data_IF_005448911538
#
_entry.id   IF_005448911538
#
_cell.length_a   1.000
_cell.length_b   1.000
_cell.length_c   1.000
_cell.angle_alpha   90.00
_cell.angle_beta   90.00
_cell.angle_gamma   90.00
#
_symmetry.space_group_name_H-M   'P 1'
#
loop_
_entity.id
_entity.type
_entity.pdbx_description
1 polymer ?
#
# COMPACT_ATOMS: atom_id res chain seq x y z
N UNK A 1 32.77 -9.58 2.85
CA UNK A 1 32.25 -8.92 2.66
C UNK A 1 31.16 -8.43 2.78
N UNK A 2 31.11 -8.79 3.36
CA UNK A 2 30.31 -9.27 3.86
C UNK A 2 29.35 -8.01 3.80
N UNK A 3 29.73 -7.88 3.78
CA UNK A 3 28.61 -6.85 3.65
C UNK A 3 27.25 -7.44 3.31
N UNK A 4 27.44 -7.58 2.98
CA UNK A 4 26.16 -7.83 2.42
C UNK A 4 24.84 -7.90 2.79
N UNK A 5 25.05 -8.30 3.47
CA UNK A 5 24.53 -8.03 4.65
C UNK A 5 23.78 -7.57 4.84
N UNK A 6 24.70 -6.36 5.07
CA UNK A 6 23.86 -4.97 5.31
C UNK A 6 23.14 -4.66 4.15
N UNK A 7 22.91 -5.28 3.24
CA UNK A 7 21.86 -5.03 2.45
C UNK A 7 20.45 -4.95 2.38
N UNK A 8 19.88 -3.73 3.02
CA UNK A 8 18.43 -3.70 3.24
C UNK A 8 17.56 -3.69 1.64
N UNK A 9 16.53 -4.73 2.04
CA UNK A 9 15.68 -4.96 0.72
C UNK A 9 14.91 -3.63 1.19
N UNK A 10 14.55 -3.42 0.16
CA UNK A 10 13.59 -2.55 0.67
C UNK A 10 12.32 -2.88 -0.10
N UNK A 11 11.11 -2.41 0.28
CA UNK A 11 10.16 -3.03 0.24
C UNK A 11 9.18 -2.05 -1.26
N UNK A 12 8.06 -2.45 -1.71
CA UNK A 12 8.28 -2.15 -2.73
C UNK A 12 6.46 -1.54 -2.63
N UNK A 13 5.91 -0.78 -2.79
CA UNK A 13 4.63 -0.18 -2.53
C UNK A 13 3.80 0.42 -3.87
N UNK A 14 3.03 -0.47 -4.28
CA UNK A 14 2.24 -0.02 -5.26
C UNK A 14 1.11 1.07 -4.85
N UNK A 15 1.41 2.44 -5.32
CA UNK A 15 0.38 3.36 -4.83
C UNK A 15 -0.58 3.57 -6.37
N UNK A 16 -1.55 3.53 -6.32
CA UNK A 16 -3.12 4.03 -7.15
C UNK A 16 -3.37 4.94 -6.61
N UNK A 17 -3.12 6.09 -7.82
CA UNK A 17 -3.46 7.56 -7.51
C UNK A 17 -3.90 8.32 -8.69
N UNK A 18 -5.35 8.68 -8.53
CA UNK A 18 -5.57 8.89 -10.14
C UNK A 18 -5.35 10.99 -10.39
N UNK A 19 -4.69 11.47 -9.04
CA UNK A 19 -4.56 13.04 -9.08
C UNK A 19 -2.71 12.65 -8.96
N UNK A 20 -2.04 13.65 -9.78
CA UNK A 20 -0.64 13.16 -10.23
C UNK A 20 -0.11 14.09 -9.52
N UNK A 21 -0.85 14.90 -8.69
CA UNK A 21 0.08 15.90 -7.82
C UNK A 21 0.33 14.88 -6.21
N UNK A 22 -0.77 14.61 -6.27
CA UNK A 22 -1.10 13.52 -4.46
C UNK A 22 -0.33 12.43 -4.96
N UNK A 23 0.05 11.82 -6.04
CA UNK A 23 0.30 10.26 -6.54
C UNK A 23 1.74 11.11 -6.10
N UNK A 24 2.61 11.51 -6.89
CA UNK A 24 4.07 12.18 -6.61
C UNK A 24 4.26 12.66 -5.24
N UNK A 25 3.59 13.50 -4.62
CA UNK A 25 4.09 13.70 -3.44
C UNK A 25 3.81 12.53 -2.09
N UNK A 26 3.06 11.49 -2.74
CA UNK A 26 2.70 10.36 -1.97
C UNK A 26 4.19 9.12 -2.00
N UNK A 27 4.58 9.36 -3.65
CA UNK A 27 5.70 8.99 -3.91
C UNK A 27 7.14 9.80 -3.21
N UNK A 28 7.09 10.50 -3.02
CA UNK A 28 8.63 11.24 -2.76
C UNK A 28 8.26 11.41 -1.23
N UNK A 29 7.39 11.00 -0.18
CA UNK A 29 7.13 10.35 1.44
C UNK A 29 7.68 9.36 1.10
N UNK A 30 7.16 8.36 0.18
CA UNK A 30 7.79 6.80 0.73
C UNK A 30 9.42 6.45 0.36
N UNK A 31 9.52 7.36 -1.19
CA UNK A 31 10.49 7.08 -1.16
C UNK A 31 12.03 7.15 0.18
N UNK A 32 11.43 8.66 0.87
CA UNK A 32 12.63 9.21 1.74
C UNK A 32 12.41 8.30 2.71
N UNK A 33 11.34 7.45 3.18
CA UNK A 33 11.36 6.38 4.00
C UNK A 33 12.00 5.15 3.72
N UNK A 34 12.52 4.69 2.87
CA UNK A 34 12.96 4.19 2.19
C UNK A 34 12.84 2.82 1.65
N UNK A 35 11.09 3.00 1.04
CA UNK A 35 10.65 1.83 0.01
C UNK A 35 10.87 2.30 -1.48
N UNK A 36 10.47 1.43 -2.28
CA UNK A 36 10.62 0.89 -3.81
C UNK A 36 8.95 1.65 -4.06
N UNK A 37 8.83 2.20 -4.80
CA UNK A 37 7.38 2.71 -5.22
C UNK A 37 6.98 2.77 -6.41
N UNK A 38 5.91 2.05 -7.06
CA UNK A 38 5.26 1.90 -8.68
C UNK A 38 4.16 2.50 -8.31
N UNK A 39 3.67 3.45 -9.48
CA UNK A 39 2.86 4.24 -9.40
C UNK A 39 1.73 3.88 -10.39
N UNK A 40 0.46 3.88 -10.40
CA UNK A 40 -0.23 4.09 -11.43
C UNK A 40 -1.50 5.16 -11.49
N UNK A 41 -2.32 5.40 -12.06
CA UNK A 41 -3.19 6.62 -12.08
C UNK A 41 -4.41 5.72 -12.04
N UNK A 42 -4.83 4.89 -11.91
CA UNK A 42 -6.17 4.29 -12.23
C UNK A 42 -5.92 2.67 -11.86
N UNK A 43 -7.55 2.21 -11.48
CA UNK A 43 -7.54 1.25 -10.71
C UNK A 43 -7.22 -0.17 -12.01
N UNK A 44 -7.46 0.19 -13.61
CA UNK A 44 -7.23 -0.87 -14.23
C UNK A 44 -5.32 -0.76 -14.49
N UNK A 45 -4.76 0.19 -14.70
CA UNK A 45 -3.12 0.07 -14.41
C UNK A 45 -3.24 -0.12 -12.92
N UNK A 46 -3.60 -0.18 -11.97
CA UNK A 46 -3.05 -0.33 -10.85
C UNK A 46 -3.25 -2.34 -11.20
N UNK A 47 -4.39 -2.75 -11.68
CA UNK A 47 -4.23 -4.31 -11.06
C UNK A 47 -3.14 -4.85 -12.19
N UNK A 48 -2.91 -4.17 -13.74
CA UNK A 48 -1.83 -4.39 -14.72
C UNK A 48 -0.68 -4.53 -13.74
N UNK A 49 -0.08 -3.16 -12.96
CA UNK A 49 1.04 -3.25 -12.71
C UNK A 49 1.41 -3.97 -11.36
N UNK A 50 0.16 -4.44 -10.32
CA UNK A 50 0.19 -5.56 -9.82
C UNK A 50 0.51 -6.97 -10.40
N UNK A 51 -0.14 -7.25 -11.39
CA UNK A 51 0.33 -8.46 -12.36
C UNK A 51 1.77 -8.82 -12.57
N UNK A 52 2.02 -7.40 -13.32
CA UNK A 52 3.43 -7.04 -13.86
C UNK A 52 3.98 -7.81 -12.89
N UNK A 53 4.12 -6.68 -11.88
CA UNK A 53 5.55 -6.81 -10.64
C UNK A 53 5.24 -8.03 -9.47
N UNK A 54 4.60 -8.10 -9.49
CA UNK A 54 3.96 -9.27 -8.45
C UNK A 54 4.95 -10.18 -8.66
N UNK A 55 5.87 -10.71 -7.45
CA UNK A 55 5.58 -11.18 -6.20
C UNK A 55 6.18 -10.05 -5.24
N UNK A 56 7.22 -9.01 -6.13
CA UNK A 56 7.73 -8.54 -5.27
C UNK A 56 7.14 -7.36 -4.57
N UNK A 57 5.72 -6.64 -5.14
CA UNK A 57 4.91 -5.37 -4.23
C UNK A 57 4.32 -6.10 -2.98
N UNK A 58 4.76 -5.20 -1.88
CA UNK A 58 5.07 -5.86 -0.57
C UNK A 58 3.07 -5.05 0.27
N UNK A 59 2.85 -4.19 -0.56
CA UNK A 59 1.43 -3.57 -0.31
C UNK A 59 1.06 -2.74 -1.12
N UNK A 60 -0.32 -2.67 -1.17
CA UNK A 60 -0.85 -1.69 -2.21
C UNK A 60 -1.54 -0.69 -1.67
N UNK A 61 -1.39 0.83 -1.65
CA UNK A 61 -1.89 1.57 -1.44
C UNK A 61 -2.41 2.38 -2.22
N UNK A 62 -4.11 2.67 -2.54
CA UNK A 62 -4.99 2.97 -3.30
C UNK A 62 -5.88 4.11 -3.01
N UNK A 63 -6.15 5.13 -3.44
CA UNK A 63 -7.27 6.32 -3.39
C UNK A 63 -8.71 4.96 -3.25
N UNK A 64 -9.60 5.38 -2.96
CA UNK A 64 -11.09 4.47 -3.39
C UNK A 64 -11.84 5.29 -4.25
N UNK A 65 -12.12 6.88 -4.31
CA UNK A 65 -12.50 7.50 -5.58
C UNK A 65 -11.85 7.62 -7.01
N UNK A 66 -11.94 6.40 -7.99
CA UNK A 66 -11.00 6.79 -8.74
C UNK A 66 -12.22 6.37 -10.00
N UNK A 67 -12.06 7.02 -11.47
CA UNK A 67 -12.53 6.27 -12.60
C UNK A 67 -12.65 4.91 -12.59
N UNK A 68 -13.29 4.38 -13.27
CA UNK A 68 -13.64 2.77 -13.93
C UNK A 68 -13.59 1.92 -13.09
N UNK A 69 -12.72 1.88 -11.78
CA UNK A 69 -12.14 1.19 -11.06
C UNK A 69 -12.00 1.85 -10.03
N UNK A 70 -12.65 1.77 -9.17
CA UNK A 70 -12.56 2.02 -7.65
C UNK A 70 -11.48 1.21 -6.68
N UNK A 71 -11.12 2.00 -5.54
CA UNK A 71 -9.94 0.95 -5.22
C UNK A 71 -10.50 0.01 -3.74
N UNK A 72 -11.52 -0.37 -3.73
CA UNK A 72 -12.16 -1.09 -2.98
C UNK A 72 -12.25 -2.36 -4.20
N UNK A 73 -12.56 -2.22 -5.39
CA UNK A 73 -12.24 -2.68 -6.17
C UNK A 73 -11.41 -3.76 -7.06
N UNK A 74 -10.26 -2.17 -6.66
CA UNK A 74 -9.18 -2.65 -7.06
C UNK A 74 -8.19 -3.65 -5.99
N UNK A 75 -8.71 -3.50 -4.51
CA UNK A 75 -7.90 -4.22 -3.89
C UNK A 75 -8.95 -5.91 -3.51
N UNK A 76 -9.85 -6.41 -3.97
CA UNK A 76 -10.54 -7.29 -4.09
C UNK A 76 -9.76 -8.07 -5.44
N UNK A 77 -9.68 -7.19 -6.61
CA UNK A 77 -9.25 -8.02 -7.37
C UNK A 77 -7.95 -8.17 -6.93
N UNK A 78 -6.92 -7.76 -6.22
CA UNK A 78 -5.57 -8.26 -6.16
C UNK A 78 -5.69 -9.36 -5.35
N UNK A 79 -6.52 -9.43 -4.14
CA UNK A 79 -6.26 -10.42 -3.07
C UNK A 79 -6.71 -11.72 -3.60
N UNK A 80 -7.56 -11.55 -4.39
CA UNK A 80 -7.82 -12.62 -5.55
C UNK A 80 -6.40 -13.22 -5.61
N UNK A 81 -5.65 -12.74 -6.38
CA UNK A 81 -4.13 -12.95 -6.57
C UNK A 81 -3.48 -13.27 -5.62
N UNK A 82 -3.68 -12.95 -4.30
CA UNK A 82 -2.67 -12.89 -2.94
C UNK A 82 -3.67 -12.03 -1.97
N UNK A 83 -4.14 -13.20 -1.33
CA UNK A 83 -4.80 -12.78 -0.30
C UNK A 83 -4.28 -12.53 0.89
N UNK A 84 -2.69 -12.47 1.05
CA UNK A 84 -2.18 -12.08 2.28
C UNK A 84 -1.56 -10.50 2.16
N UNK A 85 -1.86 -10.17 0.76
CA UNK A 85 -1.40 -8.23 0.63
C UNK A 85 -1.86 -7.93 1.54
N UNK A 86 -1.12 -6.80 2.43
CA UNK A 86 -1.54 -5.80 2.72
C UNK A 86 -1.64 -4.73 2.03
N UNK A 87 -3.06 -4.14 2.14
CA UNK A 87 -4.15 -3.10 1.64
C UNK A 87 -4.03 -1.97 2.44
N UNK A 88 -3.85 -0.64 2.12
CA UNK A 88 -3.90 0.78 2.34
C UNK A 88 -5.12 1.51 2.00
N UNK A 89 -6.27 1.78 2.26
CA UNK A 89 -6.74 2.82 1.24
C UNK A 89 -6.57 4.69 1.82
N UNK A 90 -6.92 4.98 0.83
CA UNK A 90 -6.74 6.38 1.55
C UNK A 90 -8.43 7.01 0.46
N UNK A 91 -9.04 7.77 1.44
CA UNK A 91 -10.03 8.49 0.97
C UNK A 91 -10.23 10.05 1.72
N UNK A 92 -11.08 10.79 0.94
CA UNK A 92 -11.23 12.52 1.13
C UNK A 92 -12.28 12.49 2.46
N UNK A 93 -13.20 11.56 2.43
CA UNK A 93 -13.96 10.86 3.32
C UNK A 93 -13.85 10.46 4.47
N UNK A 94 -14.67 10.61 5.62
CA UNK A 94 -14.93 9.60 6.38
C UNK A 94 -15.36 8.33 6.20
N UNK A 95 -14.53 6.91 6.08
CA UNK A 95 -14.38 6.07 5.67
C UNK A 95 -15.53 4.90 6.70
N UNK A 96 -16.63 4.61 5.99
CA UNK A 96 -17.50 3.76 6.23
C UNK A 96 -17.37 2.55 6.22
N UNK A 97 -16.26 2.19 5.01
CA UNK A 97 -16.48 1.17 4.46
C UNK A 97 -15.21 -0.04 5.16
N UNK A 98 -14.83 0.54 6.10
CA UNK A 98 -13.04 0.48 6.31
C UNK A 98 -13.22 -0.61 7.21
N UNK A 99 -14.52 -1.73 7.24
CA UNK A 99 -14.43 -2.68 7.90
C UNK A 99 -13.56 -3.74 7.65
N UNK A 100 -13.01 -3.44 6.40
CA UNK A 100 -12.17 -4.69 5.61
C UNK A 100 -11.13 -4.11 6.19
N UNK A 101 -10.85 -2.87 5.67
CA UNK A 101 -9.56 -2.42 4.67
C UNK A 101 -8.88 -1.25 5.98
N UNK A 102 -8.13 -0.97 6.16
CA UNK A 102 -7.56 -0.08 7.39
C UNK A 102 -7.80 1.04 5.90
N UNK A 103 -8.06 2.58 6.67
CA UNK A 103 -7.49 3.31 5.48
C UNK A 103 -7.53 5.00 5.75
N UNK A 104 -6.76 5.83 5.28
CA UNK A 104 -6.19 6.50 5.76
C UNK A 104 -6.78 7.81 5.54
N UNK A 105 -7.40 8.62 6.12
CA UNK A 105 -8.12 10.19 5.50
C UNK A 105 -7.32 11.04 4.82
N UNK A 106 -7.87 11.75 4.33
CA UNK A 106 -6.82 12.92 3.11
C UNK A 106 -7.48 14.36 3.99
N UNK A 107 -6.78 15.21 3.97
CA UNK A 107 -5.90 15.24 3.68
C UNK A 107 -4.08 14.60 5.21
N UNK A 108 -3.24 14.00 5.04
CA UNK A 108 -2.55 13.71 5.50
C UNK A 108 -1.73 14.12 5.57
N UNK A 109 -0.47 13.70 6.66
CA UNK A 109 0.98 14.13 6.74
C UNK A 109 1.98 13.27 6.67
N UNK A 110 2.97 13.51 5.64
CA UNK A 110 4.00 12.37 5.64
C UNK A 110 4.42 11.37 6.45
N UNK A 111 4.63 12.38 8.01
CA UNK A 111 4.10 11.16 8.78
C UNK A 111 3.70 10.22 9.40
N UNK A 112 2.10 10.82 9.08
CA UNK A 112 1.07 9.96 9.26
C UNK A 112 1.01 8.72 8.27
N UNK A 113 1.35 9.03 6.88
CA UNK A 113 1.36 8.08 5.86
C UNK A 113 2.45 7.23 5.79
N UNK A 114 3.54 7.38 6.29
CA UNK A 114 4.65 6.62 6.78
C UNK A 114 4.28 5.70 7.68
N UNK A 115 3.78 6.08 8.63
CA UNK A 115 3.11 5.38 9.77
C UNK A 115 2.85 3.82 9.36
N UNK A 116 1.62 4.88 9.12
CA UNK A 116 0.49 3.48 8.23
C UNK A 116 0.90 2.45 7.88
N UNK A 117 1.96 3.04 6.72
CA UNK A 117 2.49 1.89 5.66
C UNK A 117 3.48 1.44 6.38
N UNK A 118 4.06 1.56 7.37
CA UNK A 118 5.13 0.63 8.33
C UNK A 118 3.66 -0.01 9.05
N UNK A 119 2.84 0.30 9.38
CA UNK A 119 2.23 -1.00 10.76
C UNK A 119 1.39 -1.23 9.81
N UNK A 120 0.78 -1.07 8.34
CA UNK A 120 0.29 -2.47 7.37
C UNK A 120 1.44 -3.36 6.95
N UNK A 121 2.47 -2.91 6.92
CA UNK A 121 3.46 -3.53 6.60
C UNK A 121 4.20 -5.04 7.43
N UNK A 122 4.12 -4.39 8.91
CA UNK A 122 4.17 -5.52 9.52
C UNK A 122 3.44 -5.81 10.60
N UNK A 123 2.37 -5.74 9.98
CA UNK A 123 1.08 -6.37 11.10
C UNK A 123 0.91 -7.57 11.40
N UNK A 124 1.29 -8.28 10.22
CA UNK A 124 1.54 -10.50 10.53
C UNK A 124 2.62 -10.18 11.31
N UNK A 125 3.62 -9.90 10.96
CA UNK A 125 4.63 -9.95 11.91
C UNK A 125 4.29 -9.76 13.44
N UNK A 126 3.50 -9.09 13.95
CA UNK A 126 3.45 -8.69 15.04
C UNK A 126 2.40 -9.93 15.44
N UNK A 127 1.03 -9.85 14.81
CA UNK A 127 -0.02 -11.29 15.22
C UNK A 127 0.87 -12.35 15.49
N UNK A 128 1.43 -12.95 14.31
CA UNK A 128 2.94 -13.31 14.04
C UNK A 128 3.46 -14.11 15.57
N UNK A 129 4.27 -13.20 16.16
CA UNK A 129 4.46 -13.06 17.59
C UNK A 129 3.89 -13.18 18.69
N UNK A 130 2.32 -12.67 18.62
CA UNK A 130 1.55 -12.85 19.78
C UNK A 130 0.79 -14.14 19.79
N UNK A 131 0.50 -14.48 18.73
CA UNK A 131 -0.40 -15.98 18.02
C UNK A 131 -0.08 -16.94 18.89
N UNK A 132 1.26 -17.02 19.97
CA UNK A 132 1.38 -18.12 20.56
C UNK A 132 0.71 -18.49 21.98
N UNK A 133 -0.27 -17.87 22.31
CA UNK A 133 -0.55 -17.33 23.62
C UNK A 133 -1.81 -18.17 23.67
N UNK A 134 -1.77 -18.91 23.39
CA UNK A 134 -2.67 -19.92 23.75
C UNK A 134 -2.35 -21.46 24.34
#
# INVERSE_FOLDING_TARGET
MPAKTTEVQRETILVVEDNFDICMLIRIFLERAGYTVITADDGEEGLRAYQRYQPDIALLLTDIAMPKMNGVDLADRVLQLDSHLPVLLMSGDAPRLSLRFECLTKPFRSADLVGRVARALHSSDIVQNIAPLQ
#
